data_IF_249328720722
#
_entry.id   IF_249328720722
#
_cell.length_a   1.000
_cell.length_b   1.000
_cell.length_c   1.000
_cell.angle_alpha   90.00
_cell.angle_beta   90.00
_cell.angle_gamma   90.00
#
_symmetry.space_group_name_H-M   'P 1'
#
loop_
_entity.id
_entity.type
_entity.pdbx_description
1 polymer ?
#
# COMPACT_ATOMS: atom_id res chain seq x y z
N UNK A 1 -9.32 11.59 -6.20
CA UNK A 1 -8.54 11.23 -5.02
C UNK A 1 -6.81 11.20 -5.40
N UNK A 2 -6.49 12.60 -4.30
CA UNK A 2 -4.95 12.87 -4.56
C UNK A 2 -4.24 11.92 -4.19
N UNK A 3 -3.11 11.13 -4.79
CA UNK A 3 -2.29 10.38 -4.42
C UNK A 3 -0.89 10.93 -3.62
N UNK A 4 -0.23 10.30 -2.75
CA UNK A 4 0.31 11.04 -1.60
C UNK A 4 1.85 11.46 -2.71
N UNK A 5 2.31 12.63 -2.42
CA UNK A 5 3.78 13.00 -3.02
C UNK A 5 4.59 13.34 -1.97
N UNK A 6 5.63 12.78 -2.92
CA UNK A 6 7.09 12.84 -2.10
C UNK A 6 7.37 14.14 -1.16
N UNK A 7 6.88 15.27 -1.97
CA UNK A 7 7.35 16.80 -1.67
C UNK A 7 6.90 17.23 -0.49
N UNK A 8 5.27 16.87 -0.75
CA UNK A 8 4.33 17.39 0.21
C UNK A 8 4.23 17.00 1.38
N UNK A 9 3.86 15.47 1.22
CA UNK A 9 3.99 14.22 2.34
C UNK A 9 4.52 14.11 3.22
N UNK A 10 5.63 13.64 2.44
CA UNK A 10 7.40 13.40 2.81
C UNK A 10 7.00 11.71 2.41
N UNK A 11 6.81 11.16 1.64
CA UNK A 11 6.01 9.94 0.94
C UNK A 11 5.59 9.43 -0.34
N UNK A 12 5.81 8.68 -0.88
CA UNK A 12 4.77 8.64 -1.89
C UNK A 12 5.06 6.89 -2.71
N UNK A 13 3.85 6.63 -3.38
CA UNK A 13 3.81 5.30 -3.78
C UNK A 13 4.92 5.24 -5.18
N UNK A 14 5.30 3.97 -5.17
CA UNK A 14 6.01 3.74 -6.75
C UNK A 14 5.24 2.79 -7.41
N UNK A 15 5.88 2.93 -8.63
CA UNK A 15 4.99 2.23 -9.69
C UNK A 15 5.63 1.36 -10.21
N UNK A 16 4.75 -0.21 -9.75
CA UNK A 16 5.05 -1.52 -9.56
C UNK A 16 5.26 -1.48 -11.18
N UNK A 17 4.39 -0.96 -12.40
CA UNK A 17 4.21 -1.58 -13.48
C UNK A 17 5.48 -1.00 -13.80
N UNK A 18 6.05 -0.12 -14.02
CA UNK A 18 7.00 0.75 -14.24
C UNK A 18 8.82 -0.48 -13.82
N UNK A 19 8.51 -0.74 -12.55
CA UNK A 19 9.29 -1.73 -12.26
C UNK A 19 9.66 -2.74 -12.81
N UNK A 20 8.44 -3.65 -13.22
CA UNK A 20 8.13 -4.99 -14.42
C UNK A 20 8.75 -4.70 -15.38
N UNK A 21 8.25 -3.44 -16.11
CA UNK A 21 8.78 -3.24 -17.08
C UNK A 21 10.16 -2.84 -17.41
N UNK A 22 10.73 -2.31 -16.51
CA UNK A 22 12.07 -2.48 -16.47
C UNK A 22 13.50 -3.86 -16.55
N UNK A 23 12.77 -4.28 -15.47
CA UNK A 23 13.16 -5.90 -14.86
C UNK A 23 11.76 -6.89 -14.97
N UNK A 24 11.30 -7.30 -16.28
CA UNK A 24 10.71 -7.90 -16.18
C UNK A 24 10.91 -9.97 -16.10
N UNK A 25 12.08 -10.30 -15.60
CA UNK A 25 12.27 -11.12 -15.97
C UNK A 25 13.19 -11.45 -14.11
N UNK A 26 12.57 -10.25 -13.07
CA UNK A 26 13.67 -10.59 -11.81
C UNK A 26 12.54 -9.55 -10.95
N UNK A 27 11.33 -8.97 -11.40
CA UNK A 27 10.52 -8.28 -11.01
C UNK A 27 9.17 -8.85 -11.49
N UNK A 28 8.51 -9.86 -10.88
CA UNK A 28 7.00 -10.55 -11.17
C UNK A 28 5.76 -9.37 -10.76
N UNK A 29 4.69 -9.70 -11.24
CA UNK A 29 3.91 -8.61 -11.39
C UNK A 29 2.77 -9.67 -11.03
N UNK A 30 1.20 -9.44 -10.20
CA UNK A 30 0.10 -10.53 -10.32
C UNK A 30 -0.34 -9.34 -11.26
N UNK A 31 -1.51 -10.43 -12.47
CA UNK A 31 -2.14 -10.10 -13.45
C UNK A 31 -2.43 -9.06 -13.18
N UNK A 32 -2.87 -7.85 -14.40
CA UNK A 32 -3.74 -6.59 -14.18
C UNK A 32 -5.11 -7.04 -13.98
N UNK A 33 -5.62 -7.52 -14.33
CA UNK A 33 -7.31 -8.21 -14.00
C UNK A 33 -7.25 -8.53 -12.51
N UNK A 34 -6.20 -9.02 -11.83
CA UNK A 34 -6.33 -8.94 -10.37
C UNK A 34 -5.86 -7.85 -9.27
N UNK A 35 -5.53 -7.10 -10.11
CA UNK A 35 -4.85 -5.66 -9.60
C UNK A 35 -6.11 -4.72 -9.46
N UNK A 36 -6.92 -4.86 -10.38
CA UNK A 36 -7.95 -3.92 -11.29
C UNK A 36 -9.18 -4.27 -10.54
N UNK A 37 -9.21 -5.94 -9.89
CA UNK A 37 -10.33 -6.20 -9.10
C UNK A 37 -10.52 -6.47 -7.65
N UNK A 38 -9.04 -5.63 -7.04
CA UNK A 38 -8.90 -5.59 -5.52
C UNK A 38 -10.81 -5.99 -4.83
N UNK A 39 -10.84 -6.48 -3.59
CA UNK A 39 -11.83 -5.86 -2.79
C UNK A 39 -11.97 -5.80 -1.45
N UNK A 40 -12.65 -4.96 -0.26
CA UNK A 40 -12.20 -4.97 0.92
C UNK A 40 -11.94 -6.53 1.35
N UNK A 41 -11.36 -6.56 2.04
CA UNK A 41 -10.58 -7.45 2.56
C UNK A 41 -8.82 -7.97 2.21
N UNK A 42 -8.95 -7.99 0.83
CA UNK A 42 -7.89 -7.86 0.25
C UNK A 42 -6.29 -7.47 0.88
N UNK A 43 -4.92 -7.67 0.67
CA UNK A 43 -4.15 -7.37 1.19
C UNK A 43 -3.47 -7.64 -0.06
N UNK A 44 -3.25 -6.26 -0.39
CA UNK A 44 -1.90 -5.57 -1.50
C UNK A 44 -0.50 -5.50 -0.86
N UNK A 45 0.11 -5.80 -1.78
CA UNK A 45 1.80 -5.53 -1.53
C UNK A 45 2.30 -4.13 -2.37
N UNK A 46 2.55 -3.16 -1.60
CA UNK A 46 3.24 -1.56 -2.26
C UNK A 46 4.48 -1.44 -2.14
N UNK A 47 5.20 -0.42 -2.53
CA UNK A 47 6.40 -0.23 -2.42
C UNK A 47 6.34 1.42 -2.22
N UNK A 48 6.82 1.67 -0.82
CA UNK A 48 6.75 3.33 -0.14
C UNK A 48 7.83 3.93 -0.62
N UNK A 49 8.34 4.95 -0.87
CA UNK A 49 9.35 5.74 -1.03
C UNK A 49 9.00 7.17 0.06
N UNK A 50 10.08 6.75 1.20
CA UNK A 50 9.70 7.76 2.40
C UNK A 50 11.05 8.88 2.53
N UNK A 51 10.58 9.88 2.74
CA UNK A 51 11.57 11.06 3.36
C UNK A 51 11.99 10.97 4.88
N UNK A 52 13.53 10.59 4.84
CA UNK A 52 13.76 10.20 6.39
C UNK A 52 15.01 11.16 6.59
N UNK A 53 15.23 12.05 8.01
CA UNK A 53 15.98 12.74 8.72
C UNK A 53 17.10 11.69 9.25
N UNK A 54 18.03 11.59 8.06
CA UNK A 54 19.24 10.53 8.68
C UNK A 54 20.35 11.57 6.89
N UNK A 55 21.66 11.55 8.25
CA UNK A 55 22.93 12.14 7.64
C UNK A 55 23.16 11.83 6.63
N UNK A 56 22.89 10.18 6.46
CA UNK A 56 23.99 9.77 5.15
C UNK A 56 23.01 9.38 4.05
N UNK A 57 21.70 9.18 4.61
CA UNK A 57 20.18 8.63 3.25
C UNK A 57 19.42 8.97 3.94
N UNK A 58 18.72 9.97 2.90
CA UNK A 58 17.41 10.85 3.27
C UNK A 58 16.43 10.14 2.91
N UNK A 59 16.56 9.31 2.07
CA UNK A 59 15.25 8.51 1.60
C UNK A 59 15.31 6.61 2.10
N UNK A 60 14.25 6.30 2.66
CA UNK A 60 13.89 5.10 2.52
C UNK A 60 12.90 4.10 1.47
N UNK A 61 13.13 3.22 0.90
CA UNK A 61 12.17 2.72 0.18
C UNK A 61 11.66 1.22 0.51
N UNK A 62 10.70 1.45 1.12
CA UNK A 62 10.31 -0.32 2.13
C UNK A 62 8.93 -1.23 0.96
N UNK A 63 8.78 -2.24 1.47
CA UNK A 63 7.79 -2.76 0.82
C UNK A 63 6.81 -3.48 1.86
N UNK A 64 5.59 -2.54 1.97
CA UNK A 64 4.40 -3.17 2.81
C UNK A 64 3.16 -3.43 2.21
N UNK A 65 2.43 -4.13 3.42
CA UNK A 65 1.14 -5.32 3.04
C UNK A 65 0.34 -4.01 3.38
N UNK A 66 -0.94 -3.70 2.32
CA UNK A 66 -1.60 -2.65 3.07
C UNK A 66 -3.14 -3.36 2.86
N UNK A 67 -3.85 -3.35 3.71
CA UNK A 67 -5.45 -4.11 3.94
C UNK A 67 -6.08 -3.41 3.25
N UNK A 68 -7.05 -4.02 2.04
CA UNK A 68 -8.03 -2.99 1.15
C UNK A 68 -8.87 -2.82 1.96
N UNK A 69 -9.27 -1.41 2.07
CA UNK A 69 -10.97 -1.12 3.17
C UNK A 69 -11.76 -0.73 1.97
N UNK A 70 -11.23 0.21 0.69
CA UNK A 70 -12.44 0.75 0.09
C UNK A 70 -11.97 0.83 -0.99
N UNK A 71 -13.44 0.44 -2.38
CA UNK A 71 -13.06 0.28 -3.40
C UNK A 71 -13.68 1.53 -4.13
N UNK A 72 -12.84 2.79 -4.39
CA UNK A 72 -13.66 3.98 -5.10
C UNK A 72 -13.23 4.36 -6.15
N UNK A 73 -14.26 5.55 -7.02
CA UNK A 73 -13.97 6.16 -8.41
C UNK A 73 -12.12 6.41 -8.09
N UNK A 74 -11.45 5.51 -9.35
CA UNK A 74 -10.05 5.47 -9.81
C UNK A 74 -8.69 4.90 -8.87
N UNK A 75 -9.33 3.94 -7.72
CA UNK A 75 -8.55 3.02 -7.47
C UNK A 75 -9.19 2.64 -6.10
N UNK A 76 -8.08 2.44 -4.90
CA UNK A 76 -8.37 2.17 -3.44
C UNK A 76 -7.86 2.69 -2.40
N UNK A 77 -9.02 2.86 -1.02
CA UNK A 77 -8.41 2.99 0.09
C UNK A 77 -7.79 2.01 0.93
N UNK A 78 -6.87 1.98 1.45
CA UNK A 78 -6.38 0.50 1.95
C UNK A 78 -5.77 1.58 3.42
N UNK A 79 -5.32 0.43 4.44
CA UNK A 79 -4.95 0.87 5.67
C UNK A 79 -3.58 0.23 6.18
N UNK A 80 -2.83 0.31 6.70
CA UNK A 80 -1.42 -0.70 6.86
C UNK A 80 -2.01 -1.13 8.67
N UNK A 81 -2.00 -1.76 8.43
CA UNK A 81 -2.29 -2.85 9.23
C UNK A 81 -1.05 -3.79 10.02
N UNK A 82 -0.81 -3.37 11.55
CA UNK A 82 0.35 -4.37 12.18
C UNK A 82 -0.20 -5.38 13.30
N UNK A 83 -2.01 -5.55 13.34
CA UNK A 83 -2.03 -6.28 14.22
C UNK A 83 -2.52 -7.73 13.34
N UNK A 84 -2.37 -7.97 12.20
CA UNK A 84 -1.97 -8.93 12.01
C UNK A 84 -0.70 -9.88 12.47
N UNK A 85 -0.49 -10.83 12.92
CA UNK A 85 0.61 -11.34 13.21
C UNK A 85 1.41 -11.14 12.16
N UNK A 86 0.79 -11.23 11.14
CA UNK A 86 1.95 -11.32 9.62
C UNK A 86 2.82 -10.31 9.24
N UNK A 87 2.36 -8.81 9.95
CA UNK A 87 2.92 -7.74 9.47
C UNK A 87 4.09 -6.66 10.52
N UNK A 88 4.88 -7.84 11.44
CA UNK A 88 5.44 -7.49 12.17
C UNK A 88 6.71 -6.65 12.40
N UNK A 89 6.82 -5.96 11.42
CA UNK A 89 7.98 -4.94 11.03
C UNK A 89 7.76 -3.60 10.27
N UNK A 90 6.66 -3.06 11.05
CA UNK A 90 6.81 -1.62 10.73
C UNK A 90 6.55 -0.33 11.71
N UNK A 91 7.23 0.65 12.14
CA UNK A 91 7.09 1.74 12.56
C UNK A 91 6.18 1.93 13.00
N UNK A 92 5.57 2.41 14.57
CA UNK A 92 4.50 2.77 14.98
C UNK A 92 3.67 4.02 13.95
N UNK A 93 4.16 4.79 13.63
CA UNK A 93 4.00 6.26 12.98
C UNK A 93 3.03 5.81 11.72
N UNK A 94 3.28 5.06 11.17
CA UNK A 94 1.89 4.63 10.00
C UNK A 94 1.02 4.16 10.23
N UNK A 95 0.69 2.94 11.36
CA UNK A 95 -0.53 2.17 11.79
C UNK A 95 -1.70 2.73 12.07
N UNK A 96 -2.54 2.22 11.29
CA UNK A 96 -3.74 2.23 10.95
C UNK A 96 -3.99 3.57 10.41
N UNK A 97 -3.20 3.69 9.67
CA UNK A 97 -3.13 5.51 8.30
C UNK A 97 -3.87 4.86 7.20
N UNK A 98 -5.10 5.59 6.50
CA UNK A 98 -5.46 4.95 5.63
C UNK A 98 -4.61 5.91 4.58
N UNK A 99 -4.35 5.33 3.44
CA UNK A 99 -3.60 6.21 1.96
C UNK A 99 -4.43 5.15 1.02
N UNK A 100 -4.46 6.29 -0.25
CA UNK A 100 -4.59 6.02 -1.61
C UNK A 100 -4.26 5.29 -2.38
N UNK A 101 -4.11 4.13 -3.07
CA UNK A 101 -3.50 3.66 -4.13
C UNK A 101 -4.24 3.22 -5.16
N UNK A 102 -3.47 2.63 -6.57
CA UNK A 102 -4.39 2.02 -7.87
C UNK A 102 -3.62 1.27 -8.08
N UNK A 103 -4.08 0.36 -9.01
CA UNK A 103 -3.62 -0.98 -9.38
C UNK A 103 -1.87 -1.02 -9.82
N UNK A 104 -1.71 0.22 -10.47
CA UNK A 104 -0.09 0.16 -10.80
C UNK A 104 0.61 0.22 -9.71
N UNK A 105 0.19 0.69 -8.31
CA UNK A 105 1.48 0.56 -7.40
C UNK A 105 1.27 -0.87 -6.74
N UNK A 106 0.08 -1.81 -7.06
CA UNK A 106 0.16 -3.30 -6.62
C UNK A 106 1.27 -4.10 -7.10
N UNK A 107 2.49 -4.73 -6.13
CA UNK A 107 3.27 -5.77 -6.90
C UNK A 107 3.05 -7.03 -5.82
N UNK A 108 1.84 -7.20 -4.65
CA UNK A 108 2.06 -8.98 -4.92
C UNK A 108 0.03 -8.56 -4.27
N UNK A 109 -0.50 -9.46 -4.08
CA UNK A 109 -1.69 -9.78 -3.24
C UNK A 109 -1.72 -10.71 -2.55
N UNK A 110 -2.28 -11.04 -1.53
CA UNK A 110 -2.71 -12.06 -0.69
C UNK A 110 -4.19 -11.90 -0.86
N UNK A 111 -5.15 -13.12 -1.22
CA UNK A 111 -6.68 -12.74 -0.89
C UNK A 111 -7.47 -12.68 0.03
N UNK A 112 -8.30 -11.84 0.56
CA UNK A 112 -8.82 -11.59 1.91
C UNK A 112 -9.70 -13.27 2.59
N UNK A 113 -9.68 -13.32 3.58
CA UNK A 113 -9.99 -14.54 4.30
C UNK A 113 -11.18 -13.58 5.11
N UNK A 114 -12.28 -14.48 6.06
CA UNK A 114 -12.89 -14.24 7.37
C UNK A 114 -12.46 -13.06 8.44
N UNK A 115 -11.05 -12.95 8.67
CA UNK A 115 -10.38 -11.81 9.08
C UNK A 115 -10.57 -10.54 8.68
N UNK A 116 -9.79 -10.91 7.35
CA UNK A 116 -9.24 -9.64 6.91
C UNK A 116 -10.41 -8.91 6.18
N UNK A 117 -11.65 -9.43 5.82
CA UNK A 117 -13.02 -8.77 6.01
C UNK A 117 -13.38 -8.51 6.54
N UNK A 118 -13.67 -8.57 8.30
CA UNK A 118 -13.70 -8.26 9.38
C UNK A 118 -12.91 -7.01 9.59
N UNK A 119 -11.80 -7.24 9.35
CA UNK A 119 -10.93 -5.94 9.56
C UNK A 119 -10.97 -4.40 8.76
N UNK A 120 -11.64 -5.06 7.83
CA UNK A 120 -11.94 -4.01 6.50
C UNK A 120 -12.96 -3.48 7.24
N UNK A 121 -13.69 -3.72 7.82
CA UNK A 121 -14.96 -2.71 7.78
C UNK A 121 -14.75 -1.68 9.45
N UNK A 122 -13.29 -1.97 9.81
CA UNK A 122 -12.88 -1.01 11.22
C UNK A 122 -12.82 0.25 10.57
N UNK A 123 -13.29 1.44 11.09
CA UNK A 123 -12.51 2.92 10.86
C UNK A 123 -11.24 2.88 10.95
N UNK A 124 -10.17 3.33 9.75
CA UNK A 124 -8.99 3.75 9.86
C UNK A 124 -8.90 4.68 10.81
N UNK A 125 -7.16 4.59 11.97
CA UNK A 125 -7.07 5.74 12.99
C UNK A 125 -6.91 6.67 12.52
N UNK A 126 -6.47 7.66 11.36
CA UNK A 126 -6.44 8.31 10.20
C UNK A 126 -6.82 8.35 9.10
N UNK A 127 -7.53 8.89 8.88
CA UNK A 127 -7.98 9.18 7.12
C UNK A 127 -7.11 9.99 6.71
N UNK A 128 -6.69 9.40 5.11
CA UNK A 128 -6.38 10.42 4.32
C UNK A 128 -6.62 11.33 3.88
N UNK A 129 -6.43 12.41 3.69
CA UNK A 129 -6.92 14.37 3.72
C UNK A 129 -6.29 14.53 2.43
N UNK A 130 -5.86 14.27 1.90
CA UNK A 130 -5.35 14.50 0.89
C UNK A 130 -6.62 14.68 -0.59
#
# INVERSE_FOLDING_TARGET
MREPDFEVDGWCLENGEAYHAEAPDTFWLPERSRRETLQPGDIAKLIFRISVENEEESVAVERMWVLVREVVPGGYLGVLDNELDAIAENDEFWLGTELPFTAKHVINIEERDANTIALAQNEPRRRWSG
#
